data_IF_740165924329
#
_entry.id   IF_740165924329
#
_cell.length_a   1.000
_cell.length_b   1.000
_cell.length_c   1.000
_cell.angle_alpha   90.00
_cell.angle_beta   90.00
_cell.angle_gamma   90.00
#
_symmetry.space_group_name_H-M   'P 1'
#
loop_
_entity.id
_entity.type
_entity.pdbx_description
1 polymer ?
#
# COMPACT_ATOMS: atom_id res chain seq x y z
N UNK A 1 35.77 -6.37 -7.63
CA UNK A 1 35.40 -5.57 -6.46
C UNK A 1 34.05 -6.07 -5.92
N UNK A 2 34.85 -6.42 -4.96
CA UNK A 2 33.14 -7.13 -4.07
C UNK A 2 32.26 -6.01 -3.46
N UNK A 3 30.99 -6.29 -3.71
CA UNK A 3 30.00 -5.59 -3.00
C UNK A 3 29.59 -5.94 -1.57
N UNK A 4 29.83 -4.80 -0.79
CA UNK A 4 29.99 -5.11 0.82
C UNK A 4 28.18 -5.57 0.80
N UNK A 5 28.95 -7.05 1.65
CA UNK A 5 27.85 -7.78 2.38
C UNK A 5 26.71 -6.87 3.42
N UNK A 6 25.89 -6.34 3.35
CA UNK A 6 24.36 -5.73 4.23
C UNK A 6 24.46 -6.49 5.39
N UNK A 7 24.50 -5.92 6.35
CA UNK A 7 24.04 -6.46 7.43
C UNK A 7 22.86 -6.51 7.88
N UNK A 8 21.91 -7.75 7.64
CA UNK A 8 20.49 -7.79 7.71
C UNK A 8 20.20 -7.70 9.23
N UNK A 9 20.11 -6.60 10.08
CA UNK A 9 19.95 -7.41 11.30
C UNK A 9 18.24 -7.89 11.63
N UNK A 10 18.68 -8.94 11.84
CA UNK A 10 17.21 -9.26 12.26
C UNK A 10 16.47 -8.98 13.40
N UNK A 11 15.30 -8.90 14.00
CA UNK A 11 14.99 -8.56 15.66
C UNK A 11 14.68 -10.05 16.42
N UNK A 12 15.19 -9.67 17.71
CA UNK A 12 15.34 -11.19 18.62
C UNK A 12 13.73 -11.89 18.58
N UNK A 13 13.00 -11.35 17.91
CA UNK A 13 10.94 -12.04 18.07
C UNK A 13 11.26 -13.00 17.27
N UNK A 14 12.43 -13.74 16.33
CA UNK A 14 12.87 -15.23 15.81
C UNK A 14 13.50 -15.97 16.51
N UNK A 15 14.16 -15.42 17.72
CA UNK A 15 14.71 -16.53 19.08
C UNK A 15 13.97 -16.85 19.56
N UNK A 16 13.34 -16.69 20.06
CA UNK A 16 12.02 -16.81 21.37
C UNK A 16 10.97 -17.68 20.55
N UNK A 17 11.14 -19.25 21.01
CA UNK A 17 10.36 -20.33 20.64
C UNK A 17 8.74 -20.10 20.78
N UNK A 18 8.15 -19.01 20.87
CA UNK A 18 6.68 -18.58 20.80
C UNK A 18 6.75 -18.53 19.21
N UNK A 19 5.71 -19.47 18.21
CA UNK A 19 5.52 -19.18 16.81
C UNK A 19 4.06 -18.11 17.33
N UNK A 20 4.40 -17.08 17.43
CA UNK A 20 2.98 -16.26 16.63
C UNK A 20 3.47 -16.40 15.08
N UNK A 21 2.15 -16.14 14.26
CA UNK A 21 1.95 -16.27 12.79
C UNK A 21 2.75 -15.43 12.73
N UNK A 22 3.53 -15.19 11.65
CA UNK A 22 4.41 -14.02 11.22
C UNK A 22 4.32 -12.68 10.41
N UNK A 23 3.62 -11.76 10.98
CA UNK A 23 3.43 -10.55 10.55
C UNK A 23 4.40 -9.65 9.68
N UNK A 24 3.95 -9.65 8.25
CA UNK A 24 5.56 -8.48 7.57
C UNK A 24 4.31 -7.14 7.20
N UNK A 25 4.60 -6.02 7.40
CA UNK A 25 4.34 -4.83 7.11
C UNK A 25 5.36 -4.53 5.62
N UNK A 26 5.14 -3.67 4.77
CA UNK A 26 5.98 -3.21 3.17
C UNK A 26 5.39 -1.97 3.28
N UNK A 27 6.47 -0.66 3.52
CA UNK A 27 6.97 0.59 3.04
C UNK A 27 7.31 0.60 1.94
N UNK A 28 6.94 2.24 1.54
CA UNK A 28 7.64 2.49 0.04
C UNK A 28 6.69 3.71 -0.88
N UNK A 29 7.20 4.37 -1.21
CA UNK A 29 6.89 5.10 -2.47
C UNK A 29 5.92 4.31 -3.56
N UNK A 30 5.18 4.74 -4.51
CA UNK A 30 4.42 4.64 -5.16
C UNK A 30 5.25 4.09 -6.59
N UNK A 31 5.24 2.72 -6.78
CA UNK A 31 6.10 2.50 -7.68
C UNK A 31 7.68 2.18 -7.37
N UNK A 32 7.68 1.84 -5.84
CA UNK A 32 8.67 1.39 -5.61
C UNK A 32 9.39 -0.02 -5.86
N UNK A 33 8.25 -0.64 -5.90
CA UNK A 33 8.21 -2.29 -6.16
C UNK A 33 7.98 -3.28 -5.05
N UNK A 34 7.00 -2.44 -3.37
CA UNK A 34 6.39 -3.23 -2.74
C UNK A 34 5.79 -4.33 -2.58
N UNK A 35 4.70 -3.68 -3.76
CA UNK A 35 3.45 -5.02 -4.29
C UNK A 35 4.19 -6.12 -4.93
N UNK A 36 4.97 -5.94 -5.96
CA UNK A 36 5.75 -6.78 -6.32
C UNK A 36 6.78 -7.98 -4.71
N UNK A 37 6.96 -7.10 -4.24
CA UNK A 37 7.83 -7.70 -3.03
C UNK A 37 6.56 -8.76 -2.10
N UNK A 38 5.80 -8.05 -1.90
CA UNK A 38 5.06 -8.71 -0.75
C UNK A 38 4.68 -9.92 -1.89
N UNK A 39 4.61 -10.06 -3.00
CA UNK A 39 4.21 -11.20 -3.81
C UNK A 39 4.82 -11.98 -3.86
N UNK A 40 6.27 -12.09 -3.36
CA UNK A 40 6.73 -13.30 -3.19
C UNK A 40 6.21 -14.01 -1.80
N UNK A 41 5.80 -13.23 -0.73
CA UNK A 41 5.15 -14.12 0.49
C UNK A 41 3.74 -14.61 -0.11
N UNK A 42 2.89 -14.34 -1.08
CA UNK A 42 1.75 -14.49 -1.37
C UNK A 42 2.35 -15.79 -1.81
N UNK A 43 3.13 -16.03 -2.59
CA UNK A 43 3.16 -16.99 -3.51
C UNK A 43 3.92 -18.10 -2.63
N UNK A 44 4.19 -17.60 -1.48
CA UNK A 44 4.67 -18.82 -0.24
C UNK A 44 3.24 -19.14 0.75
N UNK A 45 1.90 -18.59 0.55
CA UNK A 45 0.64 -18.98 0.73
C UNK A 45 0.44 -17.99 2.10
N UNK A 46 0.91 -16.82 2.09
CA UNK A 46 0.82 -15.98 2.81
C UNK A 46 -1.02 -15.25 2.72
N UNK A 47 -1.26 -14.49 3.58
CA UNK A 47 -2.75 -14.33 3.69
C UNK A 47 -2.11 -11.75 3.23
N UNK A 48 -2.54 -11.98 2.33
CA UNK A 48 -2.21 -10.41 1.52
C UNK A 48 -3.71 -9.96 2.43
N UNK A 49 -3.43 -8.29 3.74
CA UNK A 49 -4.54 -7.62 3.75
C UNK A 49 -3.65 -6.05 3.27
N UNK A 50 -4.52 -5.12 3.43
CA UNK A 50 -3.90 -3.96 3.35
C UNK A 50 -4.72 -3.35 4.09
N UNK A 51 -4.52 -1.63 4.86
CA UNK A 51 -4.82 -0.63 5.51
C UNK A 51 -5.91 0.03 4.86
N UNK A 52 -5.79 0.39 3.60
CA UNK A 52 -6.52 0.60 2.40
C UNK A 52 -8.28 -0.54 2.10
N UNK A 53 -7.60 -1.90 2.89
CA UNK A 53 -8.91 -2.38 2.49
C UNK A 53 -10.82 -2.13 2.45
N UNK A 54 -10.79 -1.81 3.97
CA UNK A 54 -12.10 -1.06 4.82
C UNK A 54 -12.40 0.25 3.58
N UNK A 55 -11.10 1.12 3.05
CA UNK A 55 -11.44 2.12 2.76
C UNK A 55 -11.83 1.99 1.35
N UNK A 56 -11.67 0.70 0.84
CA UNK A 56 -11.96 0.60 -0.87
C UNK A 56 -13.71 -0.16 -0.81
N UNK A 57 -13.69 -1.22 0.19
CA UNK A 57 -14.99 -2.17 0.44
C UNK A 57 -15.76 -0.84 1.11
N UNK A 58 -15.67 -0.09 1.64
CA UNK A 58 -16.62 1.67 1.97
C UNK A 58 -17.21 2.26 0.72
N UNK A 59 -16.14 2.26 -0.60
CA UNK A 59 -16.05 3.43 -1.77
C UNK A 59 -16.97 2.54 -2.33
N UNK A 60 -17.01 1.06 -2.52
CA UNK A 60 -17.65 0.35 -3.10
C UNK A 60 -19.23 0.35 -3.16
N UNK A 61 -19.71 0.70 -1.85
CA UNK A 61 -20.74 0.33 -0.94
C UNK A 61 -21.21 1.89 -1.39
N UNK A 62 -20.69 3.10 -1.88
CA UNK A 62 -20.97 4.15 -2.26
C UNK A 62 -21.93 4.22 -3.81
N UNK A 63 -23.30 5.10 -3.58
CA UNK A 63 -24.08 4.62 -4.53
C UNK A 63 -24.14 6.04 -5.09
N UNK A 64 -24.52 6.53 -6.58
CA UNK A 64 -24.64 7.75 -6.68
C UNK A 64 -23.55 8.83 -6.86
N UNK A 65 -22.01 8.37 -6.81
CA UNK A 65 -20.76 9.30 -6.82
C UNK A 65 -20.43 9.07 -8.22
N UNK A 66 -20.32 10.16 -8.95
CA UNK A 66 -19.95 9.73 -10.28
C UNK A 66 -18.59 10.51 -10.65
N UNK A 67 -17.79 9.90 -11.54
CA UNK A 67 -16.09 10.19 -11.64
C UNK A 67 -16.44 10.45 -13.28
N UNK A 68 -15.51 11.26 -13.51
CA UNK A 68 -15.16 11.95 -15.11
C UNK A 68 -14.29 10.86 -15.13
N UNK A 69 -14.65 10.08 -16.38
CA UNK A 69 -13.60 9.31 -17.38
C UNK A 69 -12.88 9.86 -18.40
N UNK A 70 -12.05 10.07 -18.48
CA UNK A 70 -11.10 10.18 -19.36
C UNK A 70 -11.29 9.87 -21.05
N UNK A 71 -11.17 10.80 -21.95
CA UNK A 71 -11.23 10.39 -22.94
C UNK A 71 -10.19 8.94 -23.60
N UNK A 72 -10.52 8.01 -24.26
CA UNK A 72 -9.82 6.83 -24.40
C UNK A 72 -9.59 6.18 -23.53
N UNK A 73 -10.45 6.25 -21.97
CA UNK A 73 -10.85 4.88 -21.56
C UNK A 73 -11.89 4.34 -22.09
N UNK A 74 -11.69 2.91 -22.61
CA UNK A 74 -13.06 2.33 -22.71
C UNK A 74 -13.39 1.40 -21.89
N UNK A 75 -14.89 1.40 -20.92
CA UNK A 75 -15.81 0.71 -20.13
C UNK A 75 -16.39 -0.39 -20.91
N UNK A 76 -16.91 -1.61 -19.98
CA UNK A 76 -17.93 -1.84 -20.81
C UNK A 76 -19.10 -1.45 -21.38
N UNK A 77 -19.59 -2.09 -22.82
CA UNK A 77 -20.89 -1.35 -22.68
C UNK A 77 -22.44 -1.59 -22.26
N UNK A 78 -22.04 -2.30 -20.51
CA UNK A 78 -22.86 -2.38 -19.83
C UNK A 78 -22.36 -1.42 -18.70
N UNK A 79 -22.01 -0.71 -18.64
CA UNK A 79 -21.41 0.58 -17.78
C UNK A 79 -22.36 1.74 -18.23
N UNK A 80 -23.47 1.99 -17.29
CA UNK A 80 -24.08 3.04 -17.79
C UNK A 80 -23.48 4.85 -17.70
N UNK A 81 -23.04 5.32 -18.55
CA UNK A 81 -22.51 6.43 -18.89
C UNK A 81 -22.90 7.60 -19.47
N UNK A 82 -23.28 8.32 -18.72
CA UNK A 82 -23.51 10.15 -18.54
C UNK A 82 -22.63 10.93 -19.68
N UNK A 83 -22.91 11.58 -20.55
CA UNK A 83 -22.41 12.83 -21.32
C UNK A 83 -22.85 14.07 -21.15
N UNK A 84 -21.68 14.40 -20.80
CA UNK A 84 -22.34 16.00 -20.78
C UNK A 84 -22.84 17.02 -21.89
N UNK A 85 -23.98 17.41 -21.79
CA UNK A 85 -24.39 18.16 -22.77
C UNK A 85 -23.91 19.51 -23.17
N UNK A 86 -22.86 19.74 -22.38
CA UNK A 86 -22.80 21.90 -21.98
C UNK A 86 -21.87 21.73 -23.26
N UNK A 87 -21.47 20.86 -23.70
CA UNK A 87 -20.34 21.05 -25.19
C UNK A 87 -19.09 20.62 -24.73
N UNK A 88 -18.40 20.80 -23.77
CA UNK A 88 -17.24 20.60 -22.63
C UNK A 88 -16.84 19.41 -22.79
N UNK A 89 -18.00 17.57 -23.29
CA UNK A 89 -17.02 17.10 -23.63
C UNK A 89 -17.12 15.41 -22.54
N UNK A 90 -16.67 16.00 -21.27
CA UNK A 90 -16.95 14.87 -20.51
C UNK A 90 -17.61 14.23 -20.63
N UNK A 91 -17.00 12.58 -20.16
CA UNK A 91 -17.89 11.67 -19.84
C UNK A 91 -17.89 10.93 -18.45
N UNK A 92 -19.06 10.56 -17.61
CA UNK A 92 -18.92 10.36 -16.33
C UNK A 92 -19.51 9.03 -15.98
N UNK A 93 -19.18 8.39 -15.52
CA UNK A 93 -19.47 7.03 -15.07
C UNK A 93 -19.72 6.89 -13.50
N UNK A 94 -20.72 5.72 -12.68
CA UNK A 94 -20.61 5.63 -11.77
C UNK A 94 -19.17 5.04 -10.86
N UNK A 95 -18.65 5.59 -9.90
CA UNK A 95 -17.74 4.84 -9.32
C UNK A 95 -17.77 3.24 -9.23
N UNK A 96 -18.34 2.99 -8.54
CA UNK A 96 -18.56 1.45 -8.72
C UNK A 96 -18.34 0.72 -9.71
N UNK A 97 -19.04 1.16 -11.00
CA UNK A 97 -19.17 0.40 -12.44
C UNK A 97 -17.52 0.51 -12.89
N UNK A 98 -17.04 1.65 -12.72
CA UNK A 98 -15.80 2.00 -13.17
C UNK A 98 -14.92 1.12 -12.30
N UNK A 99 -14.69 0.85 -11.18
CA UNK A 99 -13.82 -0.21 -10.28
C UNK A 99 -14.35 -1.32 -10.80
N UNK A 100 -15.66 -1.71 -10.81
CA UNK A 100 -16.09 -3.31 -11.09
C UNK A 100 -15.53 -3.65 -12.64
N UNK A 101 -15.60 -2.50 -13.76
CA UNK A 101 -15.18 -2.92 -15.00
C UNK A 101 -13.57 -3.04 -15.36
N UNK A 102 -12.78 -2.18 -14.62
CA UNK A 102 -11.81 -1.89 -15.21
C UNK A 102 -10.47 -2.74 -14.15
N UNK A 103 -10.98 -2.83 -13.01
CA UNK A 103 -10.82 -3.28 -11.53
C UNK A 103 -9.77 -2.13 -10.74
N UNK A 104 -9.79 -2.48 -10.06
CA UNK A 104 -9.14 -0.94 -8.76
C UNK A 104 -8.18 -0.43 -8.70
N UNK A 105 -7.01 -1.55 -9.52
CA UNK A 105 -5.59 -0.74 -9.68
C UNK A 105 -5.69 0.07 -10.60
N UNK A 106 -6.01 -0.78 -12.40
CA UNK A 106 -6.16 -0.15 -13.44
C UNK A 106 -7.38 1.22 -13.33
N UNK A 107 -8.57 1.37 -12.64
CA UNK A 107 -9.20 2.47 -12.16
C UNK A 107 -8.97 3.46 -11.56
N UNK A 108 -7.55 3.43 -10.63
CA UNK A 108 -7.02 4.42 -9.93
C UNK A 108 -5.59 4.85 -10.93
N UNK A 109 -5.30 4.07 -11.87
CA UNK A 109 -4.08 4.80 -12.49
C UNK A 109 -4.85 5.50 -14.39
N UNK A 110 -6.19 4.80 -14.36
CA UNK A 110 -6.58 5.22 -15.99
C UNK A 110 -8.10 6.40 -15.43
N UNK A 111 -8.23 6.40 -14.06
CA UNK A 111 -9.58 7.39 -14.07
C UNK A 111 -8.81 8.61 -12.68
N UNK A 112 -8.32 9.39 -13.09
CA UNK A 112 -7.39 10.61 -11.67
C UNK A 112 -8.66 10.62 -10.58
N UNK A 113 -9.85 10.89 -10.85
CA UNK A 113 -11.03 10.81 -9.96
C UNK A 113 -11.62 9.66 -9.33
N UNK A 114 -10.96 8.72 -9.55
CA UNK A 114 -11.13 7.14 -9.14
C UNK A 114 -10.41 7.51 -7.63
N UNK A 115 -8.89 7.78 -8.05
CA UNK A 115 -7.47 7.94 -7.16
C UNK A 115 -8.27 9.44 -6.56
N UNK A 116 -8.38 10.38 -6.56
CA UNK A 116 -8.88 11.66 -6.22
C UNK A 116 -10.22 11.28 -4.67
N UNK A 117 -11.27 10.72 -5.08
CA UNK A 117 -12.40 10.14 -4.53
C UNK A 117 -11.77 9.32 -3.12
N UNK A 118 -10.91 8.22 -3.66
CA UNK A 118 -10.20 7.36 -2.04
C UNK A 118 -8.94 8.45 -1.29
N UNK A 119 -8.51 9.15 -2.23
CA UNK A 119 -7.54 9.87 -1.01
C UNK A 119 -8.17 11.09 -0.29
N UNK A 120 -9.64 11.50 -0.88
CA UNK A 120 -10.22 12.49 0.05
C UNK A 120 -10.91 11.61 0.98
N UNK A 121 -11.49 10.95 0.55
CA UNK A 121 -12.83 9.78 1.42
C UNK A 121 -11.82 9.21 2.66
N UNK A 122 -10.27 8.79 2.22
CA UNK A 122 -9.32 8.08 3.37
C UNK A 122 -9.23 8.61 4.59
N UNK A 123 -8.45 9.76 3.64
CA UNK A 123 -7.85 11.08 4.31
C UNK A 123 -8.55 12.03 5.25
N UNK A 124 -8.97 12.98 4.48
CA UNK A 124 -9.72 14.31 4.55
C UNK A 124 -11.33 13.92 5.26
N UNK A 125 -12.17 13.15 4.85
CA UNK A 125 -13.35 12.25 5.59
C UNK A 125 -13.03 11.72 6.58
N UNK A 126 -12.46 10.71 6.61
CA UNK A 126 -12.45 9.55 7.47
C UNK A 126 -10.98 9.96 8.45
N UNK A 127 -9.92 9.87 8.32
CA UNK A 127 -8.88 10.39 9.43
C UNK A 127 -9.05 11.66 9.93
N UNK A 128 -9.86 12.75 9.09
CA UNK A 128 -9.97 14.03 9.13
C UNK A 128 -10.80 14.26 10.31
N UNK A 129 -11.97 13.16 10.08
CA UNK A 129 -13.22 12.98 11.37
C UNK A 129 -12.22 12.36 12.82
N UNK A 130 -12.69 11.43 12.13
CA UNK A 130 -12.44 9.96 13.15
C UNK A 130 -10.64 9.70 13.97
N UNK A 131 -9.71 10.53 13.82
CA UNK A 131 -8.29 10.77 13.85
C UNK A 131 -7.75 9.38 13.32
N UNK A 132 -6.49 9.47 13.47
CA UNK A 132 -5.49 8.34 12.70
C UNK A 132 -5.38 7.26 12.90
N UNK A 133 -6.01 6.97 13.47
CA UNK A 133 -6.26 5.24 13.70
C UNK A 133 -7.77 4.84 13.75
N UNK A 134 -8.57 5.57 12.83
CA UNK A 134 -9.63 5.31 12.13
C UNK A 134 -8.91 3.97 11.20
N UNK A 135 -8.19 3.79 10.08
CA UNK A 135 -7.67 2.55 9.49
C UNK A 135 -7.39 1.23 10.34
N UNK A 136 -6.22 1.72 11.37
CA UNK A 136 -5.61 1.10 12.54
C UNK A 136 -6.83 0.20 12.92
N UNK A 137 -7.55 0.76 13.19
CA UNK A 137 -8.72 -0.17 14.45
C UNK A 137 -9.50 -1.30 13.18
N UNK A 138 -9.78 -0.54 11.75
CA UNK A 138 -10.44 -1.59 11.45
C UNK A 138 -9.66 -3.03 11.00
N UNK A 139 -8.27 -2.53 10.55
CA UNK A 139 -7.42 -3.96 10.36
C UNK A 139 -7.06 -4.96 11.25
N UNK A 140 -6.80 -4.22 12.55
CA UNK A 140 -6.19 -4.65 13.90
C UNK A 140 -7.19 -5.84 14.05
N UNK A 141 -8.53 -5.63 14.00
CA UNK A 141 -9.28 -7.10 14.48
C UNK A 141 -9.17 -8.01 13.71
N UNK A 142 -9.23 -7.21 12.62
CA UNK A 142 -9.06 -8.72 11.22
C UNK A 142 -7.52 -9.40 11.06
N UNK A 143 -6.44 -8.40 11.54
CA UNK A 143 -5.12 -8.95 11.62
C UNK A 143 -5.06 -9.80 12.88
N UNK A 144 -5.69 -9.87 14.10
CA UNK A 144 -5.92 -10.08 15.05
C UNK A 144 -6.89 -11.78 15.02
N UNK A 145 -7.53 -11.84 14.45
CA UNK A 145 -8.24 -13.23 13.84
C UNK A 145 -7.19 -13.99 12.93
N UNK A 146 -6.78 -13.31 11.84
CA UNK A 146 -5.54 -13.90 11.46
C UNK A 146 -4.87 -14.65 12.37
N UNK A 147 -4.37 -14.10 12.38
CA UNK A 147 -2.43 -14.06 13.61
C UNK A 147 -3.42 -15.32 14.19
N UNK A 148 -4.60 -15.25 15.21
CA UNK A 148 -4.65 -16.54 16.26
C UNK A 148 -5.14 -17.48 15.11
N UNK A 149 -5.84 -17.72 14.14
CA UNK A 149 -5.77 -18.59 13.08
C UNK A 149 -4.29 -19.16 12.68
N UNK A 150 -3.11 -18.48 13.20
CA UNK A 150 -2.18 -19.37 12.67
C UNK A 150 -1.85 -19.00 11.01
N UNK A 151 -2.56 -17.66 10.66
CA UNK A 151 -2.17 -17.48 9.32
C UNK A 151 -0.92 -16.18 9.39
N UNK A 152 0.50 -16.40 8.33
CA UNK A 152 1.22 -15.89 7.71
C UNK A 152 0.27 -14.49 7.65
N UNK A 153 0.51 -13.26 7.86
CA UNK A 153 0.12 -12.16 6.74
C UNK A 153 0.73 -10.93 6.41
N UNK A 154 0.94 -10.48 5.45
CA UNK A 154 1.22 -9.54 5.03
C UNK A 154 0.72 -8.29 4.39
N UNK A 155 1.14 -7.02 5.00
CA UNK A 155 0.44 -6.40 4.59
C UNK A 155 1.18 -5.37 3.72
N UNK A 156 1.06 -4.39 2.74
CA UNK A 156 1.07 -4.46 1.78
C UNK A 156 1.27 -2.36 1.34
N UNK A 157 0.53 -1.76 2.34
CA UNK A 157 0.75 -0.49 2.33
C UNK A 157 0.71 0.24 3.30
N UNK A 158 1.78 -0.24 4.15
CA UNK A 158 1.89 0.75 5.14
C UNK A 158 2.64 2.15 4.88
N UNK A 159 1.96 3.44 5.55
CA UNK A 159 2.25 4.96 4.84
C UNK A 159 2.23 5.88 6.26
N UNK A 160 1.74 4.81 7.54
CA UNK A 160 2.00 5.88 8.54
C UNK A 160 2.24 5.24 9.36
N UNK A 161 2.81 6.28 10.65
CA UNK A 161 3.98 5.32 11.78
C UNK A 161 2.49 4.81 12.70
N UNK A 162 1.35 5.06 12.84
CA UNK A 162 0.28 4.50 13.67
C UNK A 162 0.18 2.67 13.01
N UNK A 163 0.13 2.74 11.78
CA UNK A 163 0.20 1.63 11.04
C UNK A 163 1.16 0.61 11.35
N UNK A 164 2.99 1.13 11.16
CA UNK A 164 3.76 0.73 11.32
C UNK A 164 3.89 0.11 13.21
N UNK A 165 3.24 1.01 13.87
CA UNK A 165 3.12 0.89 15.38
C UNK A 165 2.88 -0.33 15.35
N UNK A 166 0.97 -0.10 14.60
CA UNK A 166 0.47 -1.81 14.92
C UNK A 166 0.90 -2.98 14.54
N UNK A 167 1.94 -2.82 13.75
CA UNK A 167 2.96 -3.86 13.18
C UNK A 167 3.82 -4.66 13.80
N UNK A 168 4.40 -3.61 14.44
CA UNK A 168 5.41 -3.83 15.33
C UNK A 168 4.90 -4.32 17.02
N UNK A 169 3.57 -3.43 17.08
CA UNK A 169 3.32 -4.02 18.45
C UNK A 169 2.64 -5.19 18.33
N UNK A 170 2.06 -6.26 17.18
CA UNK A 170 1.69 -7.39 17.40
C UNK A 170 2.86 -8.75 16.95
N UNK A 171 4.12 -8.33 17.18
CA UNK A 171 5.22 -8.81 17.28
C UNK A 171 5.71 -9.01 15.24
N UNK A 172 5.36 -8.08 14.58
CA UNK A 172 5.43 -8.43 13.11
C UNK A 172 7.06 -7.46 12.79
N UNK A 173 7.29 -7.36 11.58
CA UNK A 173 8.50 -6.82 11.08
C UNK A 173 7.94 -6.10 10.07
N UNK A 174 8.76 -4.73 9.92
CA UNK A 174 8.33 -3.97 8.40
C UNK A 174 9.54 -3.81 7.90
N UNK A 175 9.33 -3.86 6.72
CA UNK A 175 10.42 -3.76 4.98
C UNK A 175 10.00 -2.61 4.96
N UNK A 176 11.24 -1.82 4.19
CA UNK A 176 11.27 -0.76 3.65
C UNK A 176 11.64 -1.19 1.95
N UNK A 177 10.93 -0.91 1.07
CA UNK A 177 11.27 -1.11 -0.20
C UNK A 177 11.54 0.42 -0.91
N UNK A 178 12.72 0.57 -1.27
CA UNK A 178 13.15 1.68 -2.05
C UNK A 178 13.56 1.39 -3.75
N UNK A 179 13.20 2.36 -4.38
CA UNK A 179 13.40 2.11 -6.25
C UNK A 179 14.76 2.65 -6.06
N UNK A 180 15.87 1.88 -6.16
CA UNK A 180 17.12 2.52 -6.06
C UNK A 180 18.20 2.40 -4.90
N UNK A 181 19.15 3.05 -4.86
CA UNK A 181 20.07 2.53 -3.66
C UNK A 181 20.26 3.69 -2.24
N UNK A 182 21.11 2.92 -1.65
CA UNK A 182 21.07 4.07 -0.48
C UNK A 182 21.81 5.41 -0.90
N UNK A 183 22.43 5.92 -1.29
CA UNK A 183 22.87 7.05 -1.57
C UNK A 183 21.50 7.42 -2.27
N UNK A 184 20.75 6.94 -2.85
CA UNK A 184 19.61 7.91 -3.76
C UNK A 184 18.59 8.31 -2.49
N UNK A 185 18.10 7.17 -1.63
CA UNK A 185 17.48 7.46 0.06
C UNK A 185 18.00 8.85 0.51
N UNK A 186 18.87 8.61 0.77
CA UNK A 186 19.67 9.82 1.38
C UNK A 186 19.35 11.41 1.11
N UNK A 187 19.84 10.93 -0.44
CA UNK A 187 19.45 12.02 -1.47
C UNK A 187 17.84 12.74 -1.31
N UNK A 188 16.68 11.66 -1.20
CA UNK A 188 15.64 12.19 -1.24
C UNK A 188 14.85 12.65 -0.04
N UNK A 189 15.51 11.97 1.02
CA UNK A 189 15.48 12.54 2.55
C UNK A 189 15.89 14.14 2.71
N UNK A 190 16.60 14.25 2.16
CA UNK A 190 17.45 15.97 2.07
C UNK A 190 16.35 16.79 1.29
N UNK A 191 16.33 16.17 0.47
CA UNK A 191 15.71 17.20 -0.62
C UNK A 191 14.05 17.46 -0.01
N UNK A 192 13.91 16.76 0.72
CA UNK A 192 12.05 16.59 0.94
C UNK A 192 11.33 16.57 0.32
N UNK A 193 9.82 16.20 0.22
CA UNK A 193 8.77 15.73 -0.50
C UNK A 193 8.37 16.96 -1.19
N UNK A 194 7.67 16.91 -2.29
CA UNK A 194 7.96 18.01 -3.28
C UNK A 194 6.17 18.50 -2.38
N UNK A 195 5.74 19.53 -2.35
CA UNK A 195 4.34 20.63 -2.03
C UNK A 195 3.34 19.62 -2.84
N UNK A 196 3.36 19.32 -4.12
CA UNK A 196 2.37 18.35 -4.45
C UNK A 196 1.89 16.77 -4.07
N UNK A 197 2.95 16.21 -3.51
CA UNK A 197 2.83 14.76 -2.80
C UNK A 197 1.94 14.71 -2.18
N UNK A 198 0.52 13.55 -2.02
CA UNK A 198 0.02 12.97 -0.68
C UNK A 198 0.47 12.97 0.88
N UNK A 199 -0.41 13.56 1.28
CA UNK A 199 0.39 13.22 2.73
C UNK A 199 1.10 11.88 3.27
N UNK A 200 0.66 11.02 2.92
CA UNK A 200 0.93 9.64 2.34
C UNK A 200 2.43 9.15 2.04
N UNK A 201 2.80 9.68 0.74
CA UNK A 201 3.96 10.02 0.23
C UNK A 201 4.96 10.58 1.33
N UNK A 202 4.66 11.64 1.15
CA UNK A 202 5.35 12.16 2.46
C UNK A 202 6.04 11.77 3.82
N UNK A 203 4.76 10.93 4.25
CA UNK A 203 5.34 10.49 5.61
C UNK A 203 6.06 8.96 5.79
N UNK A 204 5.74 8.18 3.85
CA UNK A 204 6.70 7.39 4.23
C UNK A 204 8.18 7.82 3.89
N UNK A 205 8.96 8.37 3.85
CA UNK A 205 10.39 8.90 3.87
C UNK A 205 10.76 8.73 5.70
N UNK A 206 9.82 9.15 6.16
CA UNK A 206 10.09 9.10 7.45
C UNK A 206 9.92 7.53 7.91
N UNK A 207 9.16 7.17 7.69
CA UNK A 207 9.10 5.44 8.27
C UNK A 207 10.02 4.60 7.89
N UNK A 208 10.80 5.05 6.98
CA UNK A 208 11.95 3.82 6.41
C UNK A 208 12.85 3.89 7.82
N UNK A 209 13.31 5.15 8.68
CA UNK A 209 14.13 5.10 9.71
C UNK A 209 13.49 4.30 10.79
N UNK A 210 12.70 3.55 10.97
CA UNK A 210 11.96 3.06 11.48
C UNK A 210 11.52 1.61 11.17
N UNK A 211 11.75 1.28 9.64
CA UNK A 211 11.66 0.24 9.40
C UNK A 211 12.87 -1.22 10.13
N UNK A 212 12.23 -2.56 10.34
CA UNK A 212 13.34 -3.34 10.61
C UNK A 212 14.54 -3.59 9.56
N UNK A 213 14.31 -3.34 8.47
CA UNK A 213 14.86 -3.83 7.00
C UNK A 213 14.73 -3.08 6.10
N UNK A 214 15.55 -2.89 5.34
CA UNK A 214 15.29 -1.79 4.01
C UNK A 214 16.08 -2.54 2.53
N UNK A 215 14.91 -3.06 1.29
CA UNK A 215 15.47 -3.70 0.70
C UNK A 215 15.53 -2.32 -0.36
N UNK A 216 17.00 -2.20 -0.80
CA UNK A 216 17.48 -1.38 -2.05
C UNK A 216 16.76 -1.91 -3.65
N UNK A 217 15.60 -1.72 -4.43
CA UNK A 217 15.06 -2.59 -5.30
C UNK A 217 15.79 -1.88 -6.54
N UNK A 218 17.23 -2.47 -7.10
CA UNK A 218 17.84 -1.85 -8.51
C UNK A 218 18.18 -2.75 -9.40
N UNK A 219 17.75 -4.04 -8.99
CA UNK A 219 17.87 -5.71 -9.47
C UNK A 219 16.60 -6.56 -10.24
N UNK A 220 16.11 -7.18 -10.83
CA UNK A 220 15.44 -7.99 -11.07
C UNK A 220 14.03 -8.43 -9.98
N UNK A 221 13.11 -8.43 -10.82
CA UNK A 221 11.87 -9.10 -9.74
C UNK A 221 12.50 -10.14 -8.93
N UNK A 222 13.08 -11.34 -9.44
CA UNK A 222 13.54 -12.14 -8.67
C UNK A 222 14.49 -12.12 -7.60
N UNK A 223 15.41 -11.01 -7.75
CA UNK A 223 16.50 -10.48 -6.82
C UNK A 223 15.84 -9.57 -5.62
N UNK A 224 14.86 -9.01 -5.96
CA UNK A 224 13.70 -8.48 -5.33
C UNK A 224 13.26 -9.41 -4.39
N UNK A 225 12.63 -10.96 -4.72
CA UNK A 225 11.85 -11.73 -4.12
C UNK A 225 12.92 -12.58 -3.21
N UNK A 226 13.74 -12.74 -3.52
CA UNK A 226 15.20 -13.39 -2.94
C UNK A 226 15.72 -12.96 -1.73
N UNK A 227 15.42 -11.31 -1.33
CA UNK A 227 15.68 -10.66 -0.77
C UNK A 227 14.87 -10.69 0.15
N UNK A 228 13.73 -10.42 0.03
CA UNK A 228 12.24 -10.64 0.82
C UNK A 228 12.21 -11.61 1.59
N UNK A 229 12.45 -13.27 1.04
CA UNK A 229 12.84 -14.49 1.49
C UNK A 229 13.73 -14.33 2.57
N UNK A 230 14.70 -13.69 2.15
CA UNK A 230 16.19 -13.63 3.27
C UNK A 230 15.60 -13.05 4.53
N UNK A 231 15.08 -12.07 4.26
CA UNK A 231 14.82 -11.23 5.36
C UNK A 231 13.47 -11.97 6.73
N UNK A 232 12.89 -12.80 6.03
CA UNK A 232 11.46 -12.99 6.88
C UNK A 232 11.90 -14.55 7.35
N UNK A 233 13.24 -15.22 6.46
CA UNK A 233 13.43 -16.72 7.15
C UNK A 233 13.91 -16.97 8.46
#
# INVERSE_FOLDING_TARGET
MSVPEKSVILPSCFENGHRSAPLVGFVGLKRSGKDTAAQALVDQGWTRMAFADPLKEMAMKLRGVWVEVPEGVHLDAAVPVMRDSSGHGGSFAQYHYVVDALGMEAAKDLVPDVRRLLQTLGTDCVRGTFGPMAWVAQIRSRLRYALQQGESVVLTDVRFAEELDLVQLLGGIVIGVWRGDAASLMAARKQGSGSDEHVSERTAYELFDRCDAVIYNCGSVDDLHESVLRIVK
#
